data_IF_003244927643
#
_entry.id   IF_003244927643
#
_cell.length_a   1.000
_cell.length_b   1.000
_cell.length_c   1.000
_cell.angle_alpha   90.00
_cell.angle_beta   90.00
_cell.angle_gamma   90.00
#
_symmetry.space_group_name_H-M   'P 1'
#
loop_
_entity.id
_entity.type
_entity.pdbx_description
1 polymer ?
#
# COMPACT_ATOMS: atom_id res chain seq x y z
N UNK A 1 0.30 70.11 54.83
CA UNK A 1 1.13 69.69 52.99
C UNK A 1 1.63 68.40 53.21
N UNK A 2 1.12 67.52 52.63
CA UNK A 2 1.51 65.70 52.54
C UNK A 2 1.80 65.39 50.98
N UNK A 3 2.55 65.51 50.37
CA UNK A 3 3.02 64.86 48.76
C UNK A 3 2.71 63.17 48.92
N UNK A 4 1.54 62.78 48.66
CA UNK A 4 1.65 61.76 47.91
C UNK A 4 2.59 61.01 46.76
N UNK A 5 3.87 60.00 47.17
CA UNK A 5 4.19 59.46 45.79
C UNK A 5 3.37 58.24 45.48
N UNK A 6 3.38 58.13 44.07
CA UNK A 6 2.48 56.76 43.38
C UNK A 6 3.78 56.12 42.93
N UNK A 7 4.15 54.94 43.26
CA UNK A 7 4.73 54.01 42.94
C UNK A 7 4.31 52.88 41.32
N UNK A 8 4.91 53.53 40.77
CA UNK A 8 4.56 52.56 38.83
C UNK A 8 5.56 51.47 39.12
N UNK A 9 4.82 50.35 39.03
CA UNK A 9 5.59 48.95 39.26
C UNK A 9 5.58 48.80 37.53
N UNK A 10 6.61 47.78 37.80
CA UNK A 10 6.86 47.65 35.70
C UNK A 10 6.28 46.28 35.72
N UNK A 11 5.01 46.01 34.95
CA UNK A 11 4.38 44.62 34.70
C UNK A 11 5.76 44.10 33.52
N UNK A 12 6.05 42.84 33.75
CA UNK A 12 6.96 41.93 33.04
C UNK A 12 5.58 41.18 32.34
N UNK A 13 5.47 41.81 31.02
CA UNK A 13 4.57 40.87 29.85
C UNK A 13 5.56 39.73 29.74
N UNK A 14 5.25 38.65 30.19
CA UNK A 14 5.93 37.36 29.92
C UNK A 14 4.83 36.92 28.55
N UNK A 15 6.00 37.25 27.58
CA UNK A 15 5.37 36.44 26.31
C UNK A 15 5.53 34.74 26.08
N UNK A 16 4.69 34.29 25.70
CA UNK A 16 4.65 32.84 25.67
C UNK A 16 5.47 32.60 24.15
N UNK A 17 6.38 32.21 23.92
CA UNK A 17 7.45 31.96 22.77
C UNK A 17 6.52 30.47 22.22
N UNK A 18 5.04 30.79 21.82
CA UNK A 18 4.60 29.14 21.34
C UNK A 18 5.60 28.97 20.09
N UNK A 19 6.07 27.93 20.16
CA UNK A 19 7.49 27.21 18.75
C UNK A 19 6.16 26.70 18.00
N UNK A 20 6.51 26.94 16.54
CA UNK A 20 5.62 26.24 15.88
C UNK A 20 6.34 24.45 16.12
N UNK A 21 5.34 23.63 16.47
CA UNK A 21 5.34 21.85 16.14
C UNK A 21 6.05 22.20 14.89
N UNK A 22 7.20 21.76 14.90
CA UNK A 22 8.32 21.28 13.65
C UNK A 22 7.06 20.19 13.04
N UNK A 23 6.04 19.97 12.10
CA UNK A 23 5.92 18.65 12.14
C UNK A 23 6.80 18.32 10.99
N UNK A 24 7.56 17.24 11.61
CA UNK A 24 8.54 16.09 10.97
C UNK A 24 7.61 15.97 9.14
N UNK A 25 8.34 16.55 8.47
CA UNK A 25 7.93 15.91 7.30
C UNK A 25 8.03 14.65 6.73
N UNK A 26 7.42 14.03 7.08
CA UNK A 26 7.84 12.77 6.59
C UNK A 26 8.67 12.39 5.43
N UNK A 27 10.28 12.39 5.80
CA UNK A 27 10.80 11.95 4.28
C UNK A 27 10.05 10.96 3.43
N UNK A 28 9.97 11.12 2.45
CA UNK A 28 9.08 10.01 1.15
C UNK A 28 9.44 8.97 1.28
N UNK A 29 9.61 7.45 1.59
CA UNK A 29 10.48 6.60 0.99
C UNK A 29 10.54 6.72 -0.70
N UNK A 30 12.24 6.72 -0.58
CA UNK A 30 12.95 6.41 -2.14
C UNK A 30 12.65 5.62 -2.38
N UNK A 31 12.43 5.16 -4.38
CA UNK A 31 12.68 4.00 -4.38
C UNK A 31 12.88 4.36 -6.03
N UNK A 32 13.76 3.20 -6.72
CA UNK A 32 14.35 3.28 -7.84
C UNK A 32 12.81 3.83 -8.75
N UNK A 33 12.22 4.41 -9.92
CA UNK A 33 11.48 4.63 -10.65
C UNK A 33 11.00 3.41 -11.17
N UNK A 34 11.66 2.86 -11.58
CA UNK A 34 11.21 1.09 -11.91
C UNK A 34 10.58 0.33 -11.48
N UNK A 35 10.93 0.40 -9.83
CA UNK A 35 10.31 -0.44 -8.96
C UNK A 35 8.54 0.44 -8.69
N UNK A 36 8.31 1.30 -9.83
CA UNK A 36 7.20 2.14 -9.64
C UNK A 36 6.29 2.25 -10.31
N UNK A 37 6.72 1.91 -11.72
CA UNK A 37 6.27 2.35 -12.83
C UNK A 37 5.10 0.99 -12.61
N UNK A 38 3.72 1.33 -13.43
CA UNK A 38 3.08 0.46 -14.03
C UNK A 38 2.85 -0.68 -14.47
N UNK A 39 3.47 -0.53 -15.29
CA UNK A 39 3.44 -0.91 -17.08
C UNK A 39 2.13 -1.52 -17.89
N UNK A 40 0.86 -1.08 -17.05
CA UNK A 40 -0.32 -1.83 -17.72
C UNK A 40 -1.07 -0.54 -17.11
N UNK A 41 -2.41 -0.40 -17.80
CA UNK A 41 -3.59 0.90 -17.90
C UNK A 41 -4.43 0.42 -16.82
N UNK A 42 -5.19 1.26 -15.79
CA UNK A 42 -6.19 1.14 -15.14
C UNK A 42 -7.15 1.99 -15.69
N UNK A 43 -8.17 1.33 -16.75
CA UNK A 43 -9.09 2.31 -17.51
C UNK A 43 -10.33 2.28 -16.36
N UNK A 44 -10.37 1.12 -15.66
CA UNK A 44 -11.84 1.14 -14.67
C UNK A 44 -12.13 2.39 -13.50
N UNK A 45 -10.59 2.00 -13.00
CA UNK A 45 -9.97 2.94 -12.25
C UNK A 45 -10.17 4.64 -12.03
N UNK A 46 -9.81 4.71 -13.96
CA UNK A 46 -10.00 6.17 -14.64
C UNK A 46 -11.25 6.33 -14.29
N UNK A 47 -12.44 5.83 -15.30
CA UNK A 47 -13.50 6.22 -15.69
C UNK A 47 -14.53 6.24 -13.53
N UNK A 48 -13.79 5.37 -12.79
CA UNK A 48 -14.39 5.39 -11.59
C UNK A 48 -14.21 6.40 -10.87
N UNK A 49 -13.06 7.72 -11.19
CA UNK A 49 -12.56 8.70 -10.42
C UNK A 49 -13.13 9.89 -11.18
N UNK A 50 -13.25 9.71 -12.56
CA UNK A 50 -14.07 10.81 -13.18
C UNK A 50 -15.16 10.51 -12.82
N UNK A 51 -16.46 9.80 -12.70
CA UNK A 51 -17.44 9.38 -11.88
C UNK A 51 -17.67 10.05 -10.20
N UNK A 52 -16.65 10.81 -9.79
CA UNK A 52 -16.57 10.67 -8.35
C UNK A 52 -16.69 9.91 -7.48
N UNK A 53 -16.61 8.61 -7.58
CA UNK A 53 -16.76 7.05 -6.40
C UNK A 53 -15.64 6.24 -7.29
N UNK A 54 -14.86 5.97 -5.84
CA UNK A 54 -13.65 4.31 -6.62
C UNK A 54 -13.62 3.95 -5.44
N UNK A 55 -14.21 2.72 -5.23
CA UNK A 55 -14.32 1.28 -4.60
C UNK A 55 -13.29 0.69 -4.97
N UNK A 56 -12.31 0.27 -3.82
CA UNK A 56 -11.08 -0.24 -4.00
C UNK A 56 -11.13 -1.41 -3.07
N UNK A 57 -11.14 -3.00 -3.83
CA UNK A 57 -10.78 -3.84 -2.80
C UNK A 57 -9.19 -4.48 -2.48
N UNK A 58 -9.36 -4.34 -1.31
CA UNK A 58 -7.43 -4.89 -0.99
C UNK A 58 -7.94 -6.51 -0.16
N UNK A 59 -7.21 -7.41 -1.23
CA UNK A 59 -6.91 -9.14 -0.59
C UNK A 59 -5.89 -9.37 -0.59
N UNK A 60 -5.98 -10.56 0.39
CA UNK A 60 -4.56 -11.05 0.70
C UNK A 60 -4.13 -11.75 2.21
N UNK A 61 -3.20 -12.26 2.30
CA UNK A 61 -2.74 -12.96 3.86
C UNK A 61 -2.43 -11.37 4.59
N UNK A 62 -2.27 -11.97 6.31
CA UNK A 62 -1.57 -10.97 6.78
C UNK A 62 -1.79 -9.91 6.79
N UNK A 63 -0.75 -9.56 5.90
CA UNK A 63 -0.11 -8.30 5.79
C UNK A 63 -0.59 -7.20 5.16
N UNK A 64 -2.16 -7.19 4.65
CA UNK A 64 -3.22 -6.54 4.43
C UNK A 64 -3.91 -5.55 5.37
N UNK A 65 -3.81 -6.34 6.77
CA UNK A 65 -4.40 -6.25 8.21
C UNK A 65 -3.48 -5.22 8.81
N UNK A 66 -2.14 -5.17 8.44
CA UNK A 66 -1.34 -4.22 9.16
C UNK A 66 -0.60 -4.89 10.27
N UNK A 67 -0.20 -6.43 10.66
CA UNK A 67 0.02 -6.45 11.95
C UNK A 67 1.47 -5.87 12.50
N UNK A 68 1.29 -5.72 13.84
CA UNK A 68 2.40 -4.83 14.52
C UNK A 68 2.42 -3.57 14.15
N UNK A 69 1.33 -2.75 13.22
CA UNK A 69 1.39 -1.28 13.42
C UNK A 69 0.58 -0.74 14.62
N UNK A 70 0.91 0.39 15.21
CA UNK A 70 0.23 1.49 16.45
C UNK A 70 -1.61 1.40 16.31
N UNK A 71 -1.94 0.94 14.82
CA UNK A 71 -3.67 0.26 15.09
C UNK A 71 -4.06 0.45 13.18
N UNK A 72 -5.41 0.06 13.34
CA UNK A 72 -6.10 0.05 11.61
C UNK A 72 -5.93 0.99 10.63
N UNK A 73 -5.47 1.97 11.53
CA UNK A 73 -5.49 3.49 10.31
C UNK A 73 -4.18 3.22 10.08
N UNK A 74 -3.15 2.70 10.51
CA UNK A 74 -1.81 2.66 10.22
C UNK A 74 -1.39 1.37 9.16
N UNK A 75 -2.35 1.04 8.94
CA UNK A 75 -2.17 0.00 8.15
C UNK A 75 -1.94 0.26 6.27
N UNK A 76 -1.06 -0.34 5.48
CA UNK A 76 -1.01 0.77 4.12
C UNK A 76 -2.38 0.53 3.46
N UNK A 77 -3.34 -0.45 3.40
CA UNK A 77 -4.32 -0.34 2.59
C UNK A 77 -5.32 1.11 3.43
N UNK A 78 -5.34 1.14 4.40
CA UNK A 78 -6.32 2.50 5.07
C UNK A 78 -5.72 4.15 4.99
N UNK A 79 -4.13 3.89 4.97
CA UNK A 79 -3.21 4.82 4.66
C UNK A 79 -3.04 5.05 3.05
N UNK A 80 -3.57 4.33 2.46
CA UNK A 80 -3.57 4.57 0.60
C UNK A 80 -5.12 5.42 0.72
N UNK A 81 -6.20 5.03 1.04
CA UNK A 81 -7.65 5.44 1.02
C UNK A 81 -7.10 7.24 1.75
N UNK A 82 -6.34 7.42 2.59
CA UNK A 82 -6.77 8.60 2.93
C UNK A 82 -5.67 9.10 2.40
N UNK A 83 -4.41 8.91 1.44
CA UNK A 83 -3.79 9.43 0.95
C UNK A 83 -3.83 9.73 -0.58
N UNK A 84 -5.76 9.03 -1.14
CA UNK A 84 -6.19 9.53 -2.27
C UNK A 84 -7.10 10.30 -1.99
N UNK A 85 -8.04 10.54 -0.42
CA UNK A 85 -8.75 11.13 -0.57
C UNK A 85 -8.24 12.99 -0.10
N UNK A 86 -6.73 12.60 0.24
CA UNK A 86 -6.41 14.20 0.87
C UNK A 86 -5.79 14.58 -0.87
N UNK A 87 -5.89 13.70 -1.69
CA UNK A 87 -5.16 14.12 -3.07
C UNK A 87 -6.14 14.26 -3.70
N UNK A 88 -7.66 14.31 -4.03
CA UNK A 88 -8.65 14.13 -4.62
C UNK A 88 -9.78 14.93 -3.52
N UNK A 89 -9.44 15.92 -3.28
CA UNK A 89 -10.96 16.29 -2.81
C UNK A 89 -11.92 16.36 -3.36
N UNK A 90 -12.78 15.58 -2.65
CA UNK A 90 -14.77 15.72 -3.84
C UNK A 90 -14.49 14.04 -3.90
N UNK A 91 -13.43 13.03 -4.24
CA UNK A 91 -13.63 11.55 -4.77
C UNK A 91 -13.99 10.93 -3.52
N UNK A 92 -15.00 10.10 -3.57
CA UNK A 92 -15.98 8.97 -2.28
C UNK A 92 -14.93 8.51 -2.83
N UNK A 93 -13.77 7.95 -1.91
CA UNK A 93 -13.12 6.38 -2.27
C UNK A 93 -13.61 5.41 -1.19
N UNK A 94 -13.56 4.62 -1.13
CA UNK A 94 -13.46 3.52 0.46
C UNK A 94 -12.68 2.26 -0.46
N UNK A 95 -12.10 1.61 0.72
CA UNK A 95 -11.08 0.67 0.79
C UNK A 95 -11.77 -0.17 1.48
N UNK A 96 -12.11 -1.50 0.58
CA UNK A 96 -13.37 -2.48 1.63
C UNK A 96 -11.57 -4.02 1.91
N UNK A 97 -11.20 -4.17 2.87
CA UNK A 97 -10.33 -4.85 3.26
C UNK A 97 -10.72 -6.17 3.48
N UNK A 98 -10.36 -7.52 2.68
CA UNK A 98 -10.45 -9.14 2.93
C UNK A 98 -9.00 -9.52 3.23
N UNK A 99 -8.90 -9.55 3.93
CA UNK A 99 -7.13 -10.54 4.58
C UNK A 99 -7.87 -11.24 5.66
N UNK A 100 -6.79 -12.75 5.84
CA UNK A 100 -6.65 -13.66 6.47
C UNK A 100 -5.21 -14.52 6.26
N UNK A 101 -4.67 -14.39 8.01
CA UNK A 101 -3.50 -15.03 8.06
C UNK A 101 -3.43 -16.44 7.41
N UNK A 102 -2.76 -16.35 6.47
CA UNK A 102 -2.17 -18.25 6.00
C UNK A 102 -3.50 -18.07 5.10
N UNK A 103 -3.56 -16.73 4.42
CA UNK A 103 -4.49 -17.47 2.85
C UNK A 103 -3.85 -17.62 1.85
N UNK A 104 -3.90 -18.52 0.76
CA UNK A 104 -3.84 -19.10 -0.28
C UNK A 104 -4.03 -18.72 -1.26
N UNK A 105 -3.08 -18.12 -2.66
CA UNK A 105 -3.74 -17.93 -3.63
C UNK A 105 -5.16 -18.11 -4.16
N UNK A 106 -4.66 -19.79 -3.72
CA UNK A 106 -6.36 -20.33 -4.65
C UNK A 106 -7.61 -19.51 -3.78
N UNK A 107 -7.22 -19.76 -2.26
CA UNK A 107 -8.47 -19.44 -1.48
C UNK A 107 -9.05 -17.86 -1.82
N UNK A 108 -7.94 -16.72 -1.90
CA UNK A 108 -7.93 -15.97 -2.17
C UNK A 108 -9.07 -15.42 -3.72
N UNK A 109 -8.31 -16.40 -4.15
CA UNK A 109 -9.08 -16.43 -5.54
C UNK A 109 -10.93 -16.41 -5.94
N UNK A 110 -11.34 -17.83 -4.82
CA UNK A 110 -12.34 -17.93 -4.04
C UNK A 110 -12.93 -16.97 -3.15
N UNK A 111 -12.65 -16.46 -2.70
CA UNK A 111 -13.10 -15.00 -1.88
C UNK A 111 -13.33 -14.17 -2.89
N UNK A 112 -12.57 -13.59 -3.77
CA UNK A 112 -12.37 -12.43 -4.56
C UNK A 112 -13.73 -13.04 -5.27
N UNK A 113 -13.97 -14.01 -5.94
CA UNK A 113 -15.67 -14.23 -6.61
C UNK A 113 -16.35 -14.34 -5.84
N UNK A 114 -16.69 -14.54 -4.87
CA UNK A 114 -17.76 -14.33 -3.56
C UNK A 114 -17.73 -12.52 -3.36
N UNK A 115 -16.80 -11.92 -3.34
CA UNK A 115 -16.75 -10.22 -2.88
C UNK A 115 -17.47 -9.43 -4.46
N UNK A 116 -16.83 -10.29 -5.23
CA UNK A 116 -17.17 -9.39 -6.83
C UNK A 116 -18.85 -10.05 -7.00
N UNK A 117 -19.23 -10.82 -6.43
CA UNK A 117 -20.84 -11.09 -6.46
C UNK A 117 -21.39 -10.57 -5.94
N UNK A 118 -21.41 -10.06 -4.06
CA UNK A 118 -21.73 -8.62 -3.42
C UNK A 118 -21.53 -7.27 -3.89
N UNK A 119 -20.46 -7.32 -4.16
CA UNK A 119 -20.24 -5.91 -4.46
C UNK A 119 -19.13 -4.90 -5.14
N UNK A 120 -19.69 -4.68 -6.34
CA UNK A 120 -17.82 -4.90 -7.30
C UNK A 120 -17.33 -3.89 -7.05
N UNK A 121 -16.12 -3.61 -7.09
CA UNK A 121 -15.14 -2.69 -7.07
C UNK A 121 -14.50 -2.75 -8.10
N UNK A 122 -14.08 -1.20 -8.44
CA UNK A 122 -13.47 -0.77 -9.34
C UNK A 122 -11.76 -1.11 -9.69
N UNK A 123 -11.48 -1.34 -8.35
CA UNK A 123 -10.25 -1.43 -8.71
C UNK A 123 -9.50 -2.63 -7.40
N UNK A 124 -8.84 -3.70 -7.78
CA UNK A 124 -9.13 -4.89 -7.05
C UNK A 124 -7.31 -4.73 -6.37
N UNK A 125 -6.67 -5.13 -5.42
CA UNK A 125 -5.38 -4.67 -5.24
C UNK A 125 -5.40 -6.32 -4.70
N UNK A 126 -4.27 -7.28 -5.52
CA UNK A 126 -4.02 -8.30 -5.02
C UNK A 126 -2.97 -8.75 -4.64
N UNK A 127 -2.77 -8.82 -2.79
CA UNK A 127 -1.63 -9.27 -2.26
C UNK A 127 -1.41 -11.03 -2.51
N UNK A 128 -0.16 -11.78 -3.32
CA UNK A 128 -0.51 -12.82 -3.05
C UNK A 128 1.09 -13.53 -2.74
N UNK A 129 1.24 -14.81 -3.26
CA UNK A 129 2.81 -15.87 -3.36
C UNK A 129 3.54 -15.44 -2.20
N UNK A 130 3.21 -14.96 -1.21
CA UNK A 130 3.99 -15.56 0.62
C UNK A 130 3.43 -16.53 0.75
N UNK A 131 2.70 -17.05 0.75
CA UNK A 131 1.64 -17.94 1.75
C UNK A 131 2.25 -19.75 0.78
N UNK A 132 2.32 -19.54 -0.49
CA UNK A 132 2.21 -20.26 -1.24
C UNK A 132 4.11 -20.72 -1.55
N UNK A 133 4.48 -19.71 -1.16
CA UNK A 133 6.09 -19.63 -1.27
C UNK A 133 6.77 -20.43 0.70
N UNK A 134 6.00 -19.80 1.38
CA UNK A 134 6.20 -20.58 3.03
C UNK A 134 5.45 -21.92 3.02
N UNK A 135 4.70 -22.44 2.49
CA UNK A 135 3.86 -23.72 2.52
C UNK A 135 5.15 -24.56 1.59
N UNK A 136 5.17 -24.18 0.24
CA UNK A 136 5.94 -24.51 -0.65
C UNK A 136 5.24 -25.32 -1.65
N UNK A 137 3.95 -24.72 -1.69
CA UNK A 137 2.67 -25.23 -2.37
C UNK A 137 3.38 -24.81 -4.16
N UNK A 138 2.72 -25.64 -4.75
CA UNK A 138 2.95 -26.38 -6.38
C UNK A 138 2.78 -24.49 -7.35
N UNK A 139 3.64 -24.08 -7.77
CA UNK A 139 3.89 -22.19 -8.47
C UNK A 139 2.41 -22.49 -9.48
N UNK A 140 2.35 -23.48 -9.99
CA UNK A 140 1.23 -24.14 -11.14
C UNK A 140 -0.06 -23.46 -10.60
N UNK A 141 -0.03 -24.28 -9.24
CA UNK A 141 -1.94 -24.25 -8.75
C UNK A 141 -1.56 -22.67 -8.40
N UNK A 142 -0.65 -22.05 -7.95
CA UNK A 142 -0.80 -20.36 -7.85
C UNK A 142 -0.95 -19.77 -9.24
N UNK A 143 -0.20 -19.96 -10.35
CA UNK A 143 -0.56 -19.52 -11.44
C UNK A 143 -2.26 -19.61 -12.44
N UNK A 144 -2.50 -21.26 -11.81
CA UNK A 144 -4.17 -20.90 -12.40
C UNK A 144 -5.22 -20.67 -11.11
N UNK A 145 -4.98 -20.55 -10.04
CA UNK A 145 -5.40 -19.85 -9.37
C UNK A 145 -5.36 -18.02 -9.60
N UNK A 146 -4.12 -17.46 -10.21
CA UNK A 146 -4.23 -16.23 -10.20
C UNK A 146 -4.82 -16.06 -11.95
N UNK A 147 -4.83 -16.99 -12.98
CA UNK A 147 -5.68 -16.59 -14.32
C UNK A 147 -7.02 -16.75 -13.89
N UNK A 148 -7.47 -17.64 -13.06
CA UNK A 148 -8.78 -17.58 -12.77
C UNK A 148 -9.31 -16.69 -12.36
N UNK A 149 -8.81 -15.70 -11.30
CA UNK A 149 -9.41 -14.75 -10.68
C UNK A 149 -9.04 -13.37 -11.57
N UNK A 150 -8.07 -13.34 -12.89
CA UNK A 150 -7.72 -11.97 -13.21
C UNK A 150 -8.84 -12.46 -14.53
N UNK A 151 -8.78 -13.55 -14.74
CA UNK A 151 -10.19 -13.15 -16.00
C UNK A 151 -11.51 -12.78 -15.25
N UNK A 152 -11.92 -13.57 -13.74
CA UNK A 152 -13.54 -13.04 -13.44
C UNK A 152 -13.41 -11.28 -13.40
N UNK A 153 -11.77 -10.88 -12.59
CA UNK A 153 -12.41 -9.54 -12.55
C UNK A 153 -12.12 -8.57 -13.88
N UNK A 154 -11.52 -9.41 -15.13
CA UNK A 154 -11.73 -8.78 -16.28
C UNK A 154 -13.26 -8.59 -16.80
N UNK A 155 -13.95 -9.53 -16.51
CA UNK A 155 -15.12 -10.27 -17.12
C UNK A 155 -15.73 -9.31 -16.30
N UNK A 156 -15.89 -8.48 -15.12
CA UNK A 156 -16.59 -7.78 -13.73
C UNK A 156 -16.46 -6.75 -14.22
N UNK A 157 -15.55 -6.28 -15.63
CA UNK A 157 -14.57 -4.83 -15.90
C UNK A 157 -14.33 -4.44 -14.89
N UNK A 158 -13.43 -4.27 -13.79
CA UNK A 158 -12.47 -4.35 -12.58
C UNK A 158 -11.02 -4.23 -13.33
N UNK A 159 -10.25 -3.04 -12.91
CA UNK A 159 -8.93 -3.08 -12.76
C UNK A 159 -7.92 -4.18 -11.94
N UNK A 160 -7.11 -4.54 -11.86
CA UNK A 160 -6.46 -5.46 -10.80
C UNK A 160 -4.93 -4.52 -10.92
N UNK A 161 -4.52 -4.71 -9.63
CA UNK A 161 -2.92 -4.98 -9.45
C UNK A 161 -2.70 -6.29 -8.63
N UNK A 162 -1.51 -6.61 -9.13
CA UNK A 162 -0.71 -7.74 -8.14
C UNK A 162 -0.16 -7.05 -7.19
N UNK A 163 0.09 -7.62 -6.05
CA UNK A 163 1.49 -7.39 -4.95
C UNK A 163 2.27 -8.41 -4.92
N UNK A 164 3.34 -8.57 -5.17
CA UNK A 164 3.67 -9.93 -4.83
C UNK A 164 4.18 -9.96 -3.51
N UNK A 165 5.43 -10.96 -3.21
CA UNK A 165 5.54 -11.66 -1.45
C UNK A 165 5.89 -10.45 -0.86
N UNK A 166 5.99 -10.42 0.49
CA UNK A 166 6.79 -9.46 1.44
C UNK A 166 8.42 -10.08 1.23
N UNK A 167 9.19 -8.78 1.32
CA UNK A 167 10.54 -9.45 1.49
C UNK A 167 10.89 -9.56 3.26
N UNK A 168 11.58 -10.38 3.26
CA UNK A 168 12.25 -10.84 4.94
C UNK A 168 13.79 -11.44 4.96
N UNK A 169 14.58 -10.95 5.16
CA UNK A 169 16.12 -11.96 5.37
C UNK A 169 15.48 -13.75 5.36
N UNK A 170 14.49 -13.60 6.43
CA UNK A 170 14.41 -14.96 7.04
C UNK A 170 13.01 -15.77 5.91
N UNK A 171 12.26 -15.17 5.22
CA UNK A 171 12.05 -15.97 3.99
C UNK A 171 13.14 -15.80 2.77
N UNK A 172 13.68 -15.36 2.73
CA UNK A 172 15.05 -15.32 1.68
C UNK A 172 15.85 -16.47 1.62
N UNK A 173 16.01 -16.63 3.41
CA UNK A 173 16.96 -18.12 3.49
C UNK A 173 16.29 -19.58 3.77
N UNK A 174 14.96 -19.01 4.18
CA UNK A 174 14.06 -20.42 4.73
C UNK A 174 12.97 -21.16 3.70
N UNK A 175 12.74 -20.11 2.23
CA UNK A 175 12.09 -19.88 1.50
C UNK A 175 12.52 -19.74 0.21
N UNK A 176 11.89 -20.80 -0.91
CA UNK A 176 12.38 -20.38 -2.38
C UNK A 176 11.42 -19.34 -2.95
N UNK A 177 11.39 -18.40 -2.74
CA UNK A 177 10.74 -17.23 -3.29
C UNK A 177 10.64 -17.36 -4.54
N UNK A 178 11.82 -17.29 -5.27
CA UNK A 178 11.91 -16.70 -6.96
C UNK A 178 11.20 -17.19 -7.68
N UNK A 179 10.85 -18.70 -7.61
CA UNK A 179 9.81 -18.88 -8.60
C UNK A 179 8.56 -18.48 -8.12
N UNK A 180 7.84 -18.38 -7.81
CA UNK A 180 6.29 -17.39 -7.20
C UNK A 180 6.49 -15.79 -7.25
N UNK A 181 7.52 -15.12 -7.70
CA UNK A 181 8.02 -14.09 -7.78
C UNK A 181 8.02 -14.10 -9.62
N UNK A 182 9.10 -14.64 -10.08
CA UNK A 182 9.19 -14.92 -11.70
C UNK A 182 7.25 -15.50 -12.03
N UNK A 183 6.76 -16.23 -11.31
CA UNK A 183 5.33 -16.89 -11.83
C UNK A 183 4.46 -15.41 -12.01
N UNK A 184 4.71 -14.61 -11.15
CA UNK A 184 3.81 -13.21 -10.79
C UNK A 184 4.18 -12.43 -12.02
N UNK A 185 5.65 -12.38 -12.50
CA UNK A 185 5.93 -11.17 -12.97
C UNK A 185 5.34 -11.25 -14.46
N UNK A 186 5.39 -12.75 -14.41
CA UNK A 186 4.76 -13.39 -16.20
C UNK A 186 3.33 -13.46 -15.92
N UNK A 187 2.83 -13.96 -15.29
CA UNK A 187 0.98 -13.46 -14.99
C UNK A 187 0.30 -12.02 -15.39
N UNK A 188 1.01 -11.35 -14.31
CA UNK A 188 0.81 -9.81 -14.80
C UNK A 188 0.92 -9.42 -16.27
N UNK A 189 2.26 -9.74 -16.85
CA UNK A 189 2.93 -9.43 -18.09
C UNK A 189 1.49 -10.09 -18.86
N UNK A 190 0.88 -11.18 -19.09
CA UNK A 190 0.20 -11.91 -19.68
C UNK A 190 -1.54 -11.29 -19.88
N UNK A 191 -1.70 -10.91 -18.48
CA UNK A 191 -2.94 -10.12 -18.42
C UNK A 191 -2.64 -8.81 -18.33
N UNK A 192 -1.95 -8.20 -18.77
CA UNK A 192 -1.34 -6.74 -18.53
C UNK A 192 -1.76 -5.71 -17.54
N UNK A 193 -2.03 -6.23 -16.24
CA UNK A 193 -2.23 -5.71 -14.90
C UNK A 193 -1.31 -5.46 -14.74
N UNK A 194 -1.02 -4.27 -13.49
CA UNK A 194 0.15 -3.66 -12.79
C UNK A 194 0.80 -4.64 -11.63
N UNK A 195 1.88 -4.60 -11.72
CA UNK A 195 2.42 -5.80 -10.65
C UNK A 195 3.54 -4.36 -9.45
N UNK A 196 3.04 -4.43 -8.39
CA UNK A 196 3.61 -3.62 -7.17
C UNK A 196 4.52 -4.65 -6.83
N UNK A 197 5.95 -4.57 -6.77
CA UNK A 197 7.01 -5.32 -6.66
C UNK A 197 7.99 -4.94 -5.50
N UNK A 198 6.50 -5.81 -4.18
CA UNK A 198 7.33 -5.38 -2.57
C UNK A 198 7.93 -5.96 -2.76
N UNK A 199 8.45 -7.04 -2.90
CA UNK A 199 9.81 -7.78 -2.47
C UNK A 199 11.14 -6.78 -2.77
N UNK A 200 11.09 -6.20 -4.14
CA UNK A 200 12.18 -5.52 -4.29
C UNK A 200 12.52 -3.89 -3.56
N UNK A 201 11.24 -3.10 -3.41
CA UNK A 201 10.49 -2.01 -3.06
C UNK A 201 11.32 -2.54 -1.26
N UNK A 202 10.77 -3.75 -0.69
CA UNK A 202 11.03 -3.72 0.91
C UNK A 202 12.15 -3.86 1.12
N UNK A 203 12.99 -4.71 0.23
CA UNK A 203 14.59 -5.22 0.23
C UNK A 203 15.36 -3.73 0.29
N UNK A 204 15.28 -3.27 -0.84
CA UNK A 204 15.46 -1.47 -1.23
C UNK A 204 15.96 -0.73 0.18
N UNK A 205 14.77 -0.82 0.74
CA UNK A 205 14.55 0.18 2.08
C UNK A 205 14.93 -0.16 2.89
N UNK A 206 15.36 -1.97 2.89
CA UNK A 206 16.19 -2.52 4.34
C UNK A 206 17.65 -1.86 3.53
N UNK A 207 18.15 -2.32 2.04
CA UNK A 207 19.13 -1.78 2.25
C UNK A 207 20.30 -0.73 2.03
N UNK A 208 19.10 0.62 1.93
CA UNK A 208 19.21 1.55 2.08
C UNK A 208 19.29 2.42 2.97
N UNK A 209 18.68 1.38 4.34
CA UNK A 209 18.18 1.77 5.95
C UNK A 209 17.18 2.95 5.85
N UNK A 210 16.12 2.74 4.97
CA UNK A 210 14.89 4.19 5.20
C UNK A 210 13.91 3.38 6.18
N UNK A 211 14.17 1.56 5.89
CA UNK A 211 13.00 0.88 6.30
C UNK A 211 13.30 -0.21 6.59
N UNK A 212 14.21 -1.00 8.34
CA UNK A 212 14.32 -2.14 8.42
C UNK A 212 13.56 -2.77 9.27
N UNK A 213 12.45 -3.35 8.98
CA UNK A 213 11.73 -4.38 9.61
C UNK A 213 12.01 -5.20 11.25
N UNK A 214 13.15 -6.37 10.46
CA UNK A 214 14.45 -7.19 11.20
C UNK A 214 15.59 -6.65 12.07
N UNK A 215 15.76 -5.10 11.43
CA UNK A 215 16.70 -4.43 12.48
C UNK A 215 16.17 -3.76 13.61
N UNK A 216 15.05 -3.30 13.38
CA UNK A 216 14.30 -2.46 14.13
C UNK A 216 14.36 -3.25 15.71
N UNK A 217 14.94 -2.13 17.06
CA UNK A 217 14.97 -2.56 18.07
C UNK A 217 13.10 -2.53 18.72
N UNK A 218 13.02 -3.82 19.74
CA UNK A 218 11.96 -4.03 20.45
C UNK A 218 11.33 -2.96 20.73
N UNK A 219 11.44 -1.70 20.95
CA UNK A 219 10.91 -0.71 21.60
C UNK A 219 10.75 0.34 20.40
N UNK A 220 11.12 0.58 19.16
CA UNK A 220 10.92 0.87 18.36
C UNK A 220 9.89 -0.02 17.06
N UNK A 221 10.00 -1.11 17.03
CA UNK A 221 9.13 -2.26 16.16
C UNK A 221 7.77 -1.34 15.43
N UNK A 222 7.21 -1.36 16.65
CA UNK A 222 6.06 -0.44 16.22
C UNK A 222 6.37 0.48 15.04
N UNK A 223 6.78 1.83 15.58
CA UNK A 223 7.18 2.42 14.61
C UNK A 223 7.48 2.03 13.13
N UNK A 224 8.56 1.53 13.07
CA UNK A 224 9.30 0.84 12.09
C UNK A 224 8.49 0.34 10.98
N UNK A 225 7.30 -0.53 11.91
CA UNK A 225 5.88 -1.14 10.87
C UNK A 225 5.15 0.09 10.28
N UNK A 226 5.16 0.81 11.26
CA UNK A 226 4.11 2.15 10.64
C UNK A 226 4.67 2.69 9.60
N UNK A 227 6.19 2.84 9.65
CA UNK A 227 6.88 3.46 8.33
C UNK A 227 6.72 2.47 7.59
N UNK A 228 7.41 1.16 7.45
CA UNK A 228 6.76 0.26 6.48
C UNK A 228 5.44 0.10 5.43
N UNK A 229 4.44 0.45 6.54
CA UNK A 229 3.03 0.75 6.07
C UNK A 229 2.56 1.74 5.17
N UNK A 230 3.65 3.06 5.49
CA UNK A 230 3.61 4.41 4.95
C UNK A 230 4.09 3.99 3.52
N UNK A 231 5.16 3.78 4.00
CA UNK A 231 6.42 3.76 2.29
C UNK A 231 5.31 2.62 1.78
N UNK A 232 4.58 1.45 1.51
CA UNK A 232 4.40 1.19 1.47
C UNK A 232 2.39 1.29 0.16
N UNK A 233 2.45 2.63 1.21
CA UNK A 233 1.17 3.09 1.01
C UNK A 233 1.57 4.12 -0.66
N UNK A 234 2.75 4.83 -0.23
CA UNK A 234 2.97 6.08 -0.80
C UNK A 234 3.03 5.17 -2.42
N UNK A 235 4.33 4.12 -2.27
CA UNK A 235 4.24 3.23 -3.64
C UNK A 235 3.55 2.79 -4.35
N UNK A 236 2.30 2.36 -3.97
CA UNK A 236 0.89 1.89 -4.11
C UNK A 236 0.17 3.39 -5.14
N UNK A 237 0.24 4.38 -4.26
CA UNK A 237 -0.33 4.92 -5.07
C UNK A 237 0.39 5.90 -6.33
N UNK A 238 1.67 5.75 -5.98
CA UNK A 238 2.44 6.12 -7.36
C UNK A 238 2.30 5.28 -8.27
N UNK A 239 2.03 3.79 -8.20
CA UNK A 239 1.91 2.79 -9.53
C UNK A 239 0.30 3.06 -10.07
N UNK A 240 -0.50 3.59 -8.91
CA UNK A 240 -1.56 3.60 -9.68
C UNK A 240 -2.16 4.92 -10.56
N UNK A 241 -1.48 6.03 -10.11
CA UNK A 241 -1.39 6.63 -10.77
C UNK A 241 -0.36 6.83 -11.95
N UNK A 242 0.23 5.97 -12.23
CA UNK A 242 1.01 5.62 -13.73
C UNK A 242 -0.01 4.95 -14.28
N UNK A 243 -0.73 3.80 -13.64
CA UNK A 243 -1.44 2.92 -14.70
C UNK A 243 -2.74 3.75 -15.30
N UNK A 244 -3.30 4.73 -14.17
CA UNK A 244 -3.89 6.06 -14.48
C UNK A 244 -3.63 6.80 -15.56
N UNK A 245 -2.14 7.44 -15.55
CA UNK A 245 -1.75 8.21 -16.88
C UNK A 245 -1.82 6.84 -18.45
N UNK A 246 -1.07 6.04 -18.11
CA UNK A 246 -1.27 5.19 -19.17
C UNK A 246 -2.36 4.74 -19.88
N UNK A 247 -3.49 4.57 -18.88
CA UNK A 247 -5.39 4.54 -19.58
C UNK A 247 -5.30 5.94 -20.15
N UNK A 248 -4.91 6.91 -20.11
CA UNK A 248 -5.23 8.51 -20.64
C UNK A 248 -4.58 8.57 -21.67
N UNK A 249 -3.66 7.73 -22.04
CA UNK A 249 -2.51 7.99 -23.03
C UNK A 249 -1.63 9.01 -22.88
N UNK A 250 -1.13 9.17 -21.38
CA UNK A 250 -0.50 10.48 -21.21
C UNK A 250 0.61 9.73 -21.30
N UNK A 251 1.85 10.54 -21.28
CA UNK A 251 3.57 9.92 -20.72
C UNK A 251 3.86 9.53 -19.28
N UNK A 252 4.60 8.78 -19.33
CA UNK A 252 4.98 8.70 -17.94
C UNK A 252 5.24 9.81 -16.94
N UNK A 253 4.69 9.56 -15.88
CA UNK A 253 5.22 10.89 -14.93
C UNK A 253 6.72 10.84 -14.90
#
# INVERSE_FOLDING_TARGET
MIRTARLLGPVLLLGALLAPAARAESRACTAPPELLEAGAPLPATVRAVRAGSLRILVIGGASVLGPGTSGPAAAWPARLEALIAARRPGLKVEVAVRGRRGLTTTEAAALLAAELALAPAQLVLWATGTVSAVRGLEVDEMVEALNAGLEALKAAGSDAVLIDPQFSRFLRTNANVEPYLDALRVVAVAHQVPLLRRWELMRHWAETEQVDLERAPKAGRVAATDRMNECLAEAMAALLRGGAAEARGQPRP
#
